data_IF_627393865705
#
_entry.id   IF_627393865705
#
_cell.length_a   1.000
_cell.length_b   1.000
_cell.length_c   1.000
_cell.angle_alpha   90.00
_cell.angle_beta   90.00
_cell.angle_gamma   90.00
#
_symmetry.space_group_name_H-M   'P 1'
#
loop_
_entity.id
_entity.type
_entity.pdbx_description
1 polymer ?
#
# COMPACT_ATOMS: atom_id res chain seq x y z
N UNK A 1 -12.69 -7.00 7.62
CA UNK A 1 -11.44 -7.34 7.89
C UNK A 1 -10.51 -7.34 6.67
N UNK A 2 -9.35 -7.51 7.11
CA UNK A 2 -8.37 -7.20 6.16
C UNK A 2 -7.67 -7.99 5.07
N UNK A 3 -7.38 -7.85 3.99
CA UNK A 3 -6.72 -9.28 3.15
C UNK A 3 -5.74 -10.28 4.10
N UNK A 4 -5.76 -11.54 4.14
CA UNK A 4 -4.73 -12.18 4.57
C UNK A 4 -3.65 -12.53 4.17
N UNK A 5 -3.05 -11.84 3.18
CA UNK A 5 -1.99 -11.85 1.90
C UNK A 5 -0.91 -11.27 2.82
N UNK A 6 0.46 -12.04 2.71
CA UNK A 6 1.45 -11.79 3.18
C UNK A 6 2.76 -11.64 1.86
N UNK A 7 3.27 -10.78 2.14
CA UNK A 7 4.86 -10.80 0.79
C UNK A 7 6.31 -10.55 1.81
N UNK A 8 6.95 -11.37 1.37
CA UNK A 8 8.24 -10.87 1.78
C UNK A 8 8.51 -10.39 0.98
N UNK A 9 9.29 -8.66 1.77
CA UNK A 9 9.82 -7.96 0.80
C UNK A 9 11.09 -8.17 -0.01
N UNK A 10 11.70 -8.17 -0.99
CA UNK A 10 12.93 -8.69 -1.75
C UNK A 10 13.81 -7.88 -0.97
N UNK A 11 15.37 -8.18 -1.11
CA UNK A 11 16.49 -7.89 -0.57
C UNK A 11 16.64 -5.96 -1.54
N UNK A 12 16.67 -6.45 -2.86
CA UNK A 12 16.93 -4.98 -4.22
C UNK A 12 15.88 -4.28 -3.03
N UNK A 13 14.59 -4.37 -3.13
CA UNK A 13 13.64 -3.60 -2.75
C UNK A 13 13.30 -2.84 -1.10
N UNK A 14 14.16 -3.87 -0.71
CA UNK A 14 14.20 -3.19 1.18
C UNK A 14 15.46 -2.38 0.97
N UNK A 15 16.47 -2.18 0.15
CA UNK A 15 17.58 -1.48 -0.18
C UNK A 15 16.88 -0.23 -0.98
N UNK A 16 16.31 -0.80 -2.17
CA UNK A 16 15.82 0.76 -2.26
C UNK A 16 14.76 1.65 -1.27
N UNK A 17 13.86 0.65 -0.79
CA UNK A 17 13.29 1.62 0.33
C UNK A 17 14.11 2.37 1.32
N UNK A 18 14.79 1.51 2.11
CA UNK A 18 16.00 2.73 2.66
C UNK A 18 16.27 3.33 1.77
N UNK A 19 16.96 3.98 1.00
CA UNK A 19 17.66 4.92 0.01
C UNK A 19 16.69 5.81 -0.14
N UNK A 20 15.31 5.71 -0.38
CA UNK A 20 14.27 6.76 -0.49
C UNK A 20 13.73 7.05 0.84
N UNK A 21 13.51 6.93 1.72
CA UNK A 21 12.80 7.10 3.13
C UNK A 21 13.99 7.34 4.03
N UNK A 22 13.53 8.48 5.19
CA UNK A 22 14.27 8.78 5.99
C UNK A 22 14.14 7.51 7.35
N UNK A 23 13.14 6.20 6.86
CA UNK A 23 12.83 5.67 8.44
C UNK A 23 14.20 4.76 8.52
N UNK A 24 14.39 4.25 9.69
CA UNK A 24 15.31 3.73 10.27
C UNK A 24 15.49 2.43 10.38
N UNK A 25 14.16 1.50 10.21
CA UNK A 25 13.69 0.09 9.69
C UNK A 25 12.52 0.50 8.50
N UNK A 26 12.69 -0.68 7.96
CA UNK A 26 11.91 -1.31 6.99
C UNK A 26 11.14 -2.69 7.09
N UNK A 27 10.46 -2.65 6.91
CA UNK A 27 9.79 -4.24 7.85
C UNK A 27 10.27 -5.43 6.60
N UNK A 28 10.60 -6.98 7.40
CA UNK A 28 11.45 -7.75 6.23
C UNK A 28 9.76 -8.27 5.23
N UNK A 29 8.19 -8.20 5.94
CA UNK A 29 7.79 -8.45 5.23
C UNK A 29 6.25 -8.31 5.63
N UNK A 30 5.37 -7.65 4.49
CA UNK A 30 4.14 -6.89 4.38
C UNK A 30 2.56 -7.84 4.55
N UNK A 31 1.64 -7.20 5.02
CA UNK A 31 0.57 -7.56 5.51
C UNK A 31 -0.08 -6.82 4.06
N UNK A 32 -0.68 -7.37 3.13
CA UNK A 32 -2.11 -6.37 2.30
C UNK A 32 -2.84 -6.11 3.09
N UNK A 33 -2.70 -4.36 3.06
CA UNK A 33 -3.33 -3.52 3.87
C UNK A 33 -4.99 -2.83 3.56
N UNK A 34 -4.88 -3.33 2.24
CA UNK A 34 -6.50 -3.73 1.90
C UNK A 34 -7.70 -4.28 2.16
N UNK A 35 -8.64 -4.55 2.30
CA UNK A 35 -9.71 -4.65 2.80
C UNK A 35 -9.84 -5.91 1.78
N UNK A 36 -10.81 -7.07 2.56
CA UNK A 36 -10.45 -8.47 2.37
C UNK A 36 -10.88 -8.50 0.68
N UNK A 37 -10.51 -8.98 -0.17
CA UNK A 37 -10.60 -8.76 -1.78
C UNK A 37 -10.12 -9.94 -2.73
N UNK A 38 -11.08 -10.48 -3.62
CA UNK A 38 -10.82 -11.93 -4.15
C UNK A 38 -9.52 -11.20 -5.63
N UNK A 39 -9.28 -9.83 -5.58
CA UNK A 39 -8.22 -9.21 -6.59
C UNK A 39 -6.93 -10.06 -6.71
N UNK A 40 -6.12 -10.32 -7.45
CA UNK A 40 -4.62 -10.72 -7.16
C UNK A 40 -3.32 -9.11 -7.08
N UNK A 41 -4.32 -8.08 -7.25
CA UNK A 41 -3.15 -6.78 -6.61
C UNK A 41 -2.78 -6.30 -5.17
N UNK A 42 -2.16 -6.25 -4.66
CA UNK A 42 -1.59 -5.85 -3.17
C UNK A 42 -1.02 -4.88 -2.64
N UNK A 43 -1.71 -4.31 -1.68
CA UNK A 43 -0.33 -3.23 -1.49
C UNK A 43 -0.21 -3.18 0.21
N UNK A 44 0.92 -3.01 0.55
CA UNK A 44 1.42 -3.23 1.94
C UNK A 44 2.23 -1.92 2.25
N UNK A 45 2.20 -1.44 3.25
CA UNK A 45 2.78 -0.64 3.62
C UNK A 45 4.22 -1.10 4.08
N UNK A 46 5.25 -0.18 3.25
CA UNK A 46 6.76 -0.88 3.91
C UNK A 46 6.98 1.13 4.88
N UNK A 47 6.78 1.87 4.83
CA UNK A 47 7.50 2.97 5.51
C UNK A 47 6.19 3.96 5.28
N UNK A 48 5.41 5.43 6.33
CA UNK A 48 4.73 6.20 6.39
C UNK A 48 5.65 7.30 6.79
N UNK A 49 6.54 7.97 5.96
CA UNK A 49 7.39 8.93 6.11
C UNK A 49 6.78 10.71 6.94
N UNK A 50 5.51 10.43 6.53
CA UNK A 50 4.55 11.62 7.02
C UNK A 50 5.08 13.10 6.98
N UNK A 51 6.36 13.40 6.42
CA UNK A 51 7.21 14.53 5.75
C UNK A 51 6.46 15.16 5.40
N UNK A 52 6.55 14.01 3.87
CA UNK A 52 5.73 14.88 3.04
C UNK A 52 4.15 14.59 2.43
N UNK A 53 3.54 14.26 3.17
CA UNK A 53 2.14 13.93 2.89
C UNK A 53 2.22 12.69 2.17
N UNK A 54 3.53 11.45 1.44
CA UNK A 54 3.49 10.51 1.03
C UNK A 54 4.02 9.20 1.88
N UNK A 55 3.51 8.12 1.40
CA UNK A 55 3.82 6.93 1.93
C UNK A 55 4.25 5.81 1.22
N UNK A 56 5.85 4.93 1.10
CA UNK A 56 6.18 4.02 0.66
C UNK A 56 5.82 2.35 0.58
N UNK A 57 5.02 2.25 -0.72
CA UNK A 57 4.48 0.97 -0.68
C UNK A 57 5.08 -0.21 -1.30
N UNK A 58 4.99 -1.22 -1.40
CA UNK A 58 4.99 -2.63 -1.75
C UNK A 58 3.72 -3.16 -2.56
N UNK A 59 4.21 -2.92 -3.88
CA UNK A 59 3.08 -3.51 -4.73
C UNK A 59 3.03 -4.76 -5.21
N UNK A 60 2.68 -5.62 -5.39
CA UNK A 60 2.29 -7.11 -5.87
C UNK A 60 0.84 -7.67 -6.44
N UNK A 61 1.71 -8.59 -7.50
CA UNK A 61 0.40 -9.18 -8.45
C UNK A 61 0.68 -10.54 -8.35
N UNK A 62 0.14 -11.62 -7.15
CA UNK A 62 -0.12 -13.01 -6.79
C UNK A 62 1.27 -13.31 -6.59
N UNK A 63 1.78 -14.28 -6.88
CA UNK A 63 3.06 -14.44 -6.62
C UNK A 63 4.52 -13.90 -7.44
N UNK A 64 4.09 -13.78 -8.73
CA UNK A 64 5.35 -12.69 -9.47
C UNK A 64 5.31 -11.33 -9.01
N UNK A 65 5.03 -10.39 -9.78
CA UNK A 65 5.50 -8.69 -9.89
C UNK A 65 5.54 -8.20 -8.55
N UNK A 66 6.79 -7.62 -8.44
CA UNK A 66 6.62 -7.11 -6.87
C UNK A 66 7.44 -5.82 -7.24
N UNK A 67 6.92 -4.66 -7.12
CA UNK A 67 7.33 -3.47 -7.35
C UNK A 67 7.15 -2.34 -5.95
N UNK A 68 7.97 -1.17 -6.01
CA UNK A 68 7.99 -0.32 -4.64
C UNK A 68 7.32 1.16 -5.65
N UNK A 69 6.12 1.42 -4.80
CA UNK A 69 5.68 2.78 -5.18
C UNK A 69 5.32 3.52 -4.15
N UNK A 70 5.40 5.08 -4.81
CA UNK A 70 5.46 5.84 -3.59
C UNK A 70 3.94 6.40 -4.25
N UNK A 71 3.30 6.39 -3.02
CA UNK A 71 1.43 7.29 -2.83
C UNK A 71 1.81 7.95 -2.07
N UNK A 72 0.65 9.18 -2.47
CA UNK A 72 0.20 10.45 -1.79
C UNK A 72 -0.66 10.13 -0.94
N UNK A 73 -0.71 10.74 0.39
CA UNK A 73 -1.69 10.50 1.47
C UNK A 73 -2.73 11.37 1.00
N UNK A 74 -3.84 10.62 1.47
CA UNK A 74 -5.27 10.69 1.23
C UNK A 74 -5.78 12.49 1.50
N UNK A 75 -6.40 13.46 0.41
CA UNK A 75 -6.09 14.89 1.26
C UNK A 75 -7.76 14.82 1.40
N UNK A 76 -8.34 13.96 2.09
CA UNK A 76 -9.96 13.72 2.68
C UNK A 76 -9.58 13.56 4.35
N UNK A 77 -9.60 14.68 4.81
CA UNK A 77 -9.33 15.19 5.80
C UNK A 77 -10.84 14.03 6.67
N UNK A 78 -10.99 13.33 7.62
CA UNK A 78 -12.30 12.72 7.97
C UNK A 78 -13.52 14.01 8.13
N UNK A 79 -14.44 14.53 8.12
CA UNK A 79 -15.33 15.05 9.08
C UNK A 79 -15.60 15.14 10.44
N UNK A 80 -14.47 14.05 11.52
CA UNK A 80 -14.83 13.86 12.68
C UNK A 80 -13.03 14.71 13.43
N UNK A 81 -13.84 15.22 14.76
CA UNK A 81 -12.89 16.28 15.27
C UNK A 81 -11.52 15.92 15.36
N UNK A 82 -11.00 14.48 15.57
CA UNK A 82 -9.76 14.25 15.38
C UNK A 82 -9.20 14.52 14.18
N UNK A 83 -9.81 14.74 13.22
CA UNK A 83 -8.88 15.41 11.90
C UNK A 83 -7.66 13.95 10.56
N UNK A 84 -8.45 12.63 11.66
CA UNK A 84 -7.63 11.61 11.01
C UNK A 84 -7.68 11.62 9.33
N UNK A 85 -6.65 11.67 8.54
CA UNK A 85 -7.28 11.49 7.19
C UNK A 85 -7.43 9.87 7.15
N UNK A 86 -8.08 9.99 5.98
CA UNK A 86 -8.80 8.64 5.26
C UNK A 86 -7.96 7.42 5.54
N UNK A 87 -8.11 6.70 6.71
CA UNK A 87 -7.79 5.32 7.04
C UNK A 87 -8.57 4.45 6.08
N UNK A 88 -7.94 4.01 5.03
CA UNK A 88 -8.46 3.32 4.20
C UNK A 88 -9.52 2.62 4.05
N UNK A 89 -10.71 2.51 4.45
CA UNK A 89 -11.61 2.16 4.39
C UNK A 89 -13.60 2.84 4.54
N UNK A 90 -13.45 4.16 4.09
CA UNK A 90 -14.34 4.65 3.57
C UNK A 90 -14.99 4.60 2.19
N UNK A 91 -16.12 3.97 1.64
CA UNK A 91 -16.12 3.37 0.36
C UNK A 91 -16.83 5.18 -0.33
N UNK A 92 -16.08 6.12 -0.66
CA UNK A 92 -15.85 7.26 -1.13
C UNK A 92 -15.37 7.55 -2.75
N UNK A 93 -15.87 8.36 -3.46
CA UNK A 93 -16.23 8.46 -4.53
C UNK A 93 -14.74 8.71 -5.28
N UNK A 94 -13.79 9.67 -4.19
CA UNK A 94 -12.22 10.14 -4.57
C UNK A 94 -11.69 8.74 -4.62
N UNK A 95 -10.30 9.27 -5.60
CA UNK A 95 -9.16 7.96 -6.05
C UNK A 95 -8.52 7.82 -4.65
N UNK A 96 -8.47 6.50 -4.22
CA UNK A 96 -8.26 6.36 -2.98
C UNK A 96 -6.30 6.04 -3.36
N UNK A 97 -5.52 5.78 -2.46
CA UNK A 97 -4.02 5.51 -2.87
C UNK A 97 -3.69 3.76 -3.61
N UNK A 98 -5.18 3.18 -3.53
CA UNK A 98 -5.38 2.05 -4.14
C UNK A 98 -6.31 1.81 -5.18
N UNK A 99 -6.70 2.92 -5.75
CA UNK A 99 -8.18 2.70 -6.32
C UNK A 99 -7.46 2.40 -8.16
N UNK A 100 -6.79 1.45 -8.59
CA UNK A 100 -6.48 1.04 -9.24
C UNK A 100 -7.85 0.31 -9.57
N UNK A 101 -8.30 0.41 -11.33
CA UNK A 101 -9.30 -0.79 -11.65
C UNK A 101 -8.25 -1.73 -12.48
N UNK A 102 -7.96 -2.93 -11.96
CA UNK A 102 -7.49 -4.33 -12.89
C UNK A 102 -8.26 -4.61 -13.98
N UNK A 103 -8.44 -3.52 -14.95
CA UNK A 103 -9.21 -4.40 -16.43
C UNK A 103 -8.47 -6.15 -16.28
N UNK A 104 -9.45 -6.63 -15.92
CA UNK A 104 -9.44 -8.27 -16.22
C UNK A 104 -8.56 -9.34 -16.18
N UNK A 105 -7.33 -9.24 -15.42
CA UNK A 105 -6.24 -9.54 -15.52
C UNK A 105 -6.52 -10.99 -14.41
N UNK A 106 -6.87 -12.61 -14.63
CA UNK A 106 -6.96 -13.45 -14.43
C UNK A 106 -5.52 -14.05 -13.64
N UNK A 107 -5.42 -14.68 -12.58
CA UNK A 107 -4.35 -15.12 -12.08
C UNK A 107 -3.94 -16.22 -12.88
N UNK A 108 -2.65 -16.18 -13.37
CA UNK A 108 -2.60 -17.58 -14.04
C UNK A 108 -1.07 -17.38 -13.19
N UNK A 109 -1.50 -18.59 -12.87
CA UNK A 109 -0.53 -19.53 -11.46
C UNK A 109 0.59 -20.20 -12.18
#
# INVERSE_FOLDING_TARGET
MRCAHWRRVPLDLAQEAREKSAATHIDRAVQCQLSAHDGCEHFGLLTDDGAYGTALWLRWYGTGEVELVVLPDCPVVAPWPDGEGCCLFADHAKQHTWKYTPEGASCTN
#
